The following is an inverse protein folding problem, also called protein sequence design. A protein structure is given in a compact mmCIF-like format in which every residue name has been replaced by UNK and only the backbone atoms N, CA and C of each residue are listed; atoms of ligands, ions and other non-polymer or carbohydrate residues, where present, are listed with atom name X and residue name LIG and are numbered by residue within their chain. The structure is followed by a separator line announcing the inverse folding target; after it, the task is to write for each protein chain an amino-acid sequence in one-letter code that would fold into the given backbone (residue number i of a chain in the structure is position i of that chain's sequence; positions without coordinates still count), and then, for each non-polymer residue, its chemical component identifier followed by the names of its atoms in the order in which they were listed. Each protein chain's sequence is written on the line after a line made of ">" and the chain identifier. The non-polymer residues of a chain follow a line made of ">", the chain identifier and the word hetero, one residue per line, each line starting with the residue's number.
data_IF_903434579340
#
_entry.id   IF_903434579340
#
_cell.length_a   1.000
_cell.length_b   1.000
_cell.length_c   1.000
_cell.angle_alpha   90.00
_cell.angle_beta   90.00
_cell.angle_gamma   90.00
#
_symmetry.space_group_name_H-M   'P 1'
#
loop_
_entity.id
_entity.type
_entity.pdbx_description
1 polymer ?
#
# COMPACT_ATOMS: atom_id res chain seq x y z
N UNK A 1 -18.19 -14.69 8.69
CA UNK A 1 -16.62 -15.01 8.67
C UNK A 1 -16.21 -14.40 9.98
N UNK A 2 -15.40 -15.70 10.76
CA UNK A 2 -15.00 -15.66 12.37
C UNK A 2 -13.74 -13.89 12.28
N UNK A 3 -13.88 -12.72 12.83
CA UNK A 3 -13.15 -11.94 12.52
C UNK A 3 -11.34 -12.84 13.20
N UNK A 4 -11.40 -13.43 13.87
CA UNK A 4 -9.80 -13.90 13.09
C UNK A 4 -9.10 -14.65 12.10
N UNK A 5 -10.27 -15.21 11.34
CA UNK A 5 -9.67 -15.60 9.95
C UNK A 5 -9.72 -14.57 9.02
N UNK A 6 -10.46 -13.84 9.18
CA UNK A 6 -10.35 -12.49 8.52
C UNK A 6 -8.91 -11.72 8.25
N UNK A 7 -8.28 -11.37 9.97
CA UNK A 7 -7.30 -10.86 10.51
C UNK A 7 -6.16 -11.85 9.66
N UNK A 8 -6.05 -13.09 10.07
CA UNK A 8 -4.74 -13.89 9.33
C UNK A 8 -4.83 -14.25 8.12
N UNK A 9 -5.94 -13.73 7.46
CA UNK A 9 -5.83 -13.76 5.78
C UNK A 9 -5.42 -12.53 5.25
N UNK A 10 -5.19 -10.98 6.24
CA UNK A 10 -4.89 -10.28 5.78
C UNK A 10 -3.43 -10.17 6.19
N UNK A 11 -3.45 -10.36 6.85
CA UNK A 11 -2.21 -10.38 7.87
C UNK A 11 -1.02 -11.39 6.32
N UNK A 12 -1.82 -12.98 6.18
CA UNK A 12 -1.06 -13.36 5.10
C UNK A 12 -0.52 -12.62 3.83
N UNK A 13 -1.51 -12.10 3.46
CA UNK A 13 -1.74 -11.20 1.64
C UNK A 13 -0.92 -9.68 2.27
N UNK A 14 -0.62 -9.17 3.35
CA UNK A 14 0.28 -7.62 3.15
C UNK A 14 1.27 -8.28 3.61
N UNK A 15 1.87 -9.24 4.34
CA UNK A 15 3.78 -9.80 4.84
C UNK A 15 3.94 -10.12 3.36
N UNK A 16 3.44 -10.77 2.59
CA UNK A 16 3.91 -11.51 1.35
C UNK A 16 3.59 -10.36 0.24
N UNK A 17 2.97 -9.71 0.68
CA UNK A 17 2.77 -8.20 -1.00
C UNK A 17 4.43 -7.99 -0.57
N UNK A 18 5.00 -6.62 -0.22
CA UNK A 18 6.26 -6.62 -0.34
C UNK A 18 7.35 -7.38 -1.01
N UNK A 19 7.49 -8.55 -0.92
CA UNK A 19 8.57 -9.55 -1.16
C UNK A 19 7.34 -10.13 -2.43
N UNK A 20 6.77 -9.93 -2.93
CA UNK A 20 6.18 -10.36 -4.27
C UNK A 20 6.32 -9.00 -5.53
N UNK A 21 6.03 -8.10 -4.19
CA UNK A 21 6.89 -6.72 -5.33
C UNK A 21 8.10 -7.32 -6.39
N UNK A 22 9.20 -7.13 -5.17
CA UNK A 22 10.27 -7.71 -5.38
C UNK A 22 10.59 -9.00 -6.93
N UNK A 23 10.17 -9.73 -6.33
CA UNK A 23 9.84 -11.07 -7.21
C UNK A 23 9.33 -10.24 -8.58
N UNK A 24 8.05 -9.76 -8.38
CA UNK A 24 8.00 -9.47 -9.99
C UNK A 24 8.10 -8.49 -10.90
N UNK A 25 9.27 -7.42 -9.91
CA UNK A 25 10.20 -6.63 -10.72
C UNK A 25 10.99 -7.14 -11.44
N UNK A 26 11.44 -8.59 -10.83
CA UNK A 26 12.84 -9.30 -11.27
C UNK A 26 12.74 -9.63 -12.49
N UNK A 27 13.29 -9.79 -13.39
CA UNK A 27 13.38 -10.23 -15.17
C UNK A 27 12.92 -8.82 -15.79
N UNK A 28 11.75 -8.98 -15.93
CA UNK A 28 10.75 -8.40 -16.74
C UNK A 28 10.79 -6.47 -16.06
N UNK A 29 11.45 -6.13 -15.23
CA UNK A 29 11.40 -4.70 -15.04
C UNK A 29 9.91 -4.17 -14.16
N UNK A 30 10.41 -3.39 -13.28
CA UNK A 30 9.10 -2.83 -12.30
C UNK A 30 7.83 -2.38 -12.97
N UNK A 31 7.78 -1.67 -14.21
CA UNK A 31 6.93 -1.36 -14.97
C UNK A 31 6.01 -2.48 -15.38
N UNK A 32 6.79 -3.32 -15.81
CA UNK A 32 5.96 -5.01 -16.22
C UNK A 32 5.29 -5.30 -14.76
N UNK A 33 5.65 -5.24 -13.53
CA UNK A 33 5.60 -6.18 -12.32
C UNK A 33 4.18 -5.19 -11.74
N UNK A 34 4.48 -4.24 -12.06
CA UNK A 34 2.97 -3.02 -11.46
C UNK A 34 2.06 -3.81 -12.48
N UNK A 35 2.08 -3.28 -13.86
CA UNK A 35 1.28 -3.22 -14.63
C UNK A 35 0.70 -4.39 -14.96
N UNK A 36 1.31 -5.71 -14.50
CA UNK A 36 0.52 -6.93 -14.44
C UNK A 36 -0.06 -7.09 -13.10
N UNK A 37 0.08 -6.85 -12.11
CA UNK A 37 -0.37 -7.01 -10.87
C UNK A 37 -1.63 -5.92 -11.06
N UNK A 38 -1.61 -5.08 -11.62
CA UNK A 38 -2.77 -3.85 -11.73
C UNK A 38 -4.41 -4.44 -12.26
N UNK A 39 -3.66 -4.85 -13.96
CA UNK A 39 -4.18 -5.64 -14.73
C UNK A 39 -5.10 -6.66 -13.95
N UNK A 40 -4.19 -7.60 -13.71
CA UNK A 40 -5.03 -9.13 -12.60
C UNK A 40 -5.77 -8.50 -11.64
N UNK A 41 -5.82 -7.50 -10.47
CA UNK A 41 -6.55 -6.74 -10.05
C UNK A 41 -8.06 -6.94 -10.34
N UNK A 42 -7.57 -5.71 -11.65
CA UNK A 42 -8.70 -5.28 -12.35
C UNK A 42 -9.29 -6.47 -12.94
N UNK A 43 -9.13 -7.43 -14.01
CA UNK A 43 -9.82 -8.80 -14.85
C UNK A 43 -10.36 -9.05 -13.88
N UNK A 44 -9.79 -9.25 -12.22
CA UNK A 44 -10.25 -10.56 -11.38
C UNK A 44 -11.35 -10.05 -10.52
N UNK A 45 -11.65 -8.37 -10.46
CA UNK A 45 -12.40 -7.06 -9.89
C UNK A 45 -13.47 -7.41 -10.73
N UNK A 46 -13.63 -7.52 -12.56
CA UNK A 46 -14.74 -7.32 -13.30
C UNK A 46 -15.11 -8.94 -13.61
N UNK A 47 -14.45 -9.74 -13.08
CA UNK A 47 -14.92 -11.01 -13.34
C UNK A 47 -16.00 -10.98 -11.88
N UNK A 48 -15.68 -10.85 -11.11
CA UNK A 48 -16.37 -10.96 -9.75
C UNK A 48 -17.41 -10.09 -9.84
N UNK A 49 -17.47 -9.24 -10.33
CA UNK A 49 -18.71 -8.06 -10.27
C UNK A 49 -19.63 -8.75 -11.19
N UNK A 50 -19.29 -9.34 -12.47
CA UNK A 50 -19.94 -9.89 -12.98
C UNK A 50 -20.82 -11.59 -12.52
N UNK A 51 -19.58 -12.31 -11.67
CA UNK A 51 -20.28 -13.20 -11.03
C UNK A 51 -21.20 -12.84 -10.34
N UNK A 52 -21.06 -11.91 -9.21
CA UNK A 52 -22.27 -11.40 -8.27
C UNK A 52 -23.57 -10.52 -8.81
N UNK A 53 -23.08 -9.80 -10.12
CA UNK A 53 -24.10 -8.93 -10.98
C UNK A 53 -24.18 -7.69 -10.13
N UNK A 54 -23.12 -7.48 -9.56
CA UNK A 54 -22.35 -6.34 -8.86
C UNK A 54 -22.98 -4.83 -9.81
N UNK A 55 -23.75 -4.13 -9.95
CA UNK A 55 -24.34 -3.34 -11.34
C UNK A 55 -23.40 -1.50 -10.96
N UNK A 56 -22.56 -1.37 -12.21
CA UNK A 56 -21.45 -0.64 -12.19
C UNK A 56 -21.92 0.88 -12.91
N UNK A 57 -22.29 1.74 -11.96
CA UNK A 57 -22.74 2.88 -12.94
C UNK A 57 -21.29 3.57 -13.74
N UNK A 58 -22.31 3.75 -14.96
CA UNK A 58 -21.42 4.48 -15.98
C UNK A 58 -21.99 6.01 -16.50
N UNK A 59 -22.30 6.58 -15.52
CA UNK A 59 -22.47 7.90 -15.67
C UNK A 59 -20.95 8.42 -15.40
N UNK A 60 -21.21 10.29 -16.31
CA UNK A 60 -19.66 10.52 -16.49
C UNK A 60 -18.79 10.51 -15.02
N UNK A 61 -19.79 10.95 -14.16
CA UNK A 61 -19.19 11.50 -12.68
C UNK A 61 -18.05 9.89 -11.75
N UNK A 62 -19.09 8.73 -12.19
CA UNK A 62 -18.49 7.36 -11.91
C UNK A 62 -17.25 6.77 -12.23
N UNK A 63 -17.58 7.38 -14.12
CA UNK A 63 -16.22 7.17 -14.70
C UNK A 63 -15.12 7.88 -14.69
N UNK A 64 -15.02 9.35 -14.21
CA UNK A 64 -14.24 10.35 -13.49
C UNK A 64 -13.61 9.85 -12.60
N UNK A 65 -14.65 9.27 -11.23
CA UNK A 65 -13.82 8.81 -9.92
C UNK A 65 -13.21 7.84 -9.98
N UNK A 66 -13.43 6.68 -11.36
CA UNK A 66 -13.18 5.56 -11.80
C UNK A 66 -11.41 5.67 -12.06
N UNK A 67 -11.52 6.84 -12.76
CA UNK A 67 -10.02 7.17 -13.70
C UNK A 67 -9.27 8.13 -12.99
N UNK A 68 -9.83 8.67 -11.52
CA UNK A 68 -8.95 9.56 -11.04
C UNK A 68 -8.45 8.62 -9.88
N UNK A 69 -9.19 7.83 -9.18
CA UNK A 69 -8.87 6.69 -7.84
C UNK A 69 -7.70 5.66 -9.16
N UNK A 70 -7.77 5.53 -10.14
CA UNK A 70 -7.09 4.01 -10.79
C UNK A 70 -5.96 4.86 -10.95
N UNK A 71 -5.64 6.09 -11.60
CA UNK A 71 -4.53 7.19 -11.63
C UNK A 71 -3.48 7.19 -10.36
N UNK A 72 -4.18 7.56 -9.61
CA UNK A 72 -3.50 7.30 -8.12
C UNK A 72 -3.42 6.23 -7.62
N UNK A 73 -4.24 5.36 -7.80
CA UNK A 73 -3.49 3.77 -7.17
C UNK A 73 -2.31 3.51 -7.98
N UNK A 74 -2.52 3.45 -9.59
CA UNK A 74 -1.46 3.10 -10.14
C UNK A 74 -0.27 4.18 -9.81
N UNK A 75 -0.03 5.29 -9.87
CA UNK A 75 1.05 6.33 -9.47
C UNK A 75 1.49 5.56 -8.26
N UNK A 76 0.43 5.41 -7.09
CA UNK A 76 1.16 4.88 -6.19
C UNK A 76 2.27 3.65 -6.04
N UNK A 77 1.18 2.67 -6.56
CA UNK A 77 1.96 1.47 -6.96
C UNK A 77 3.22 1.44 -7.58
N UNK A 78 3.33 2.25 -8.86
CA UNK A 78 4.57 2.68 -8.99
C UNK A 78 5.86 3.51 -8.63
N UNK A 79 5.88 3.79 -7.93
CA UNK A 79 6.14 4.55 -6.89
C UNK A 79 7.14 3.45 -5.90
N UNK A 80 5.74 2.76 -5.74
CA UNK A 80 6.28 1.41 -4.66
C UNK A 80 7.29 0.37 -5.69
N UNK A 81 6.92 0.14 -6.81
CA UNK A 81 7.70 -1.06 -7.66
C UNK A 81 9.19 -0.18 -8.02
N UNK A 82 9.17 1.54 -8.14
CA UNK A 82 9.98 1.82 -8.08
C UNK A 82 11.26 1.90 -7.24
N UNK A 83 10.93 2.39 -5.92
CA UNK A 83 11.53 2.66 -4.68
C UNK A 83 11.83 1.37 -4.11
N UNK A 84 11.31 0.14 -4.48
CA UNK A 84 11.45 -1.35 -4.29
C UNK A 84 12.59 -1.62 -5.11
N UNK A 85 13.24 -1.28 -5.73
CA UNK A 85 14.20 -2.06 -6.31
C UNK A 85 15.84 -1.04 -5.62
N UNK A 86 15.68 -0.28 -4.51
CA UNK A 86 16.61 0.61 -4.17
C UNK A 86 16.54 -0.19 -2.80
N UNK A 87 15.80 -0.20 -2.30
CA UNK A 87 15.43 -0.54 -0.89
C UNK A 87 14.66 -2.17 -0.72
N UNK A 88 15.51 -3.00 0.62
CA UNK A 88 15.15 -3.92 1.09
C UNK A 88 13.65 -4.06 1.28
N UNK A 89 12.66 -4.82 0.83
CA UNK A 89 11.47 -5.65 1.09
C UNK A 89 10.81 -5.41 2.61
N UNK A 90 12.12 -5.46 3.52
CA UNK A 90 11.50 -5.26 4.79
C UNK A 90 11.48 -3.67 5.24
N UNK A 91 12.45 -2.64 4.37
CA UNK A 91 12.00 -1.32 4.86
C UNK A 91 10.60 -0.93 3.80
N UNK A 92 10.66 -1.37 2.57
CA UNK A 92 9.31 -1.48 2.53
C UNK A 92 8.11 -1.83 2.77
N UNK A 93 8.14 -2.79 3.50
CA UNK A 93 6.93 -3.12 5.12
C UNK A 93 7.04 -2.30 5.98
N UNK A 94 7.94 -1.75 6.53
CA UNK A 94 8.48 -0.65 7.67
C UNK A 94 7.35 0.29 7.48
N UNK A 95 7.85 0.92 5.84
CA UNK A 95 7.23 2.38 5.16
C UNK A 95 5.79 2.12 5.21
N UNK A 96 5.40 1.22 4.36
CA UNK A 96 3.65 0.46 4.63
C UNK A 96 3.23 0.80 5.89
N UNK A 97 3.54 0.29 7.27
CA UNK A 97 3.20 0.04 8.21
C UNK A 97 2.92 1.76 8.77
N UNK A 98 3.52 2.44 8.18
CA UNK A 98 3.40 4.20 8.08
C UNK A 98 1.41 4.57 7.79
N UNK A 99 1.73 3.77 6.90
CA UNK A 99 -0.19 4.16 6.07
C UNK A 99 -1.05 4.52 6.93
N UNK A 100 -1.83 3.41 8.32
CA UNK A 100 -2.47 3.94 9.12
C UNK A 100 -2.26 5.55 9.80
N UNK A 101 -1.23 6.00 9.93
CA UNK A 101 -1.10 6.92 10.43
C UNK A 101 -1.10 8.09 9.61
N UNK A 102 -0.76 8.18 8.52
CA UNK A 102 -0.65 9.03 7.48
C UNK A 102 -2.35 9.04 6.80
N UNK A 103 -3.12 8.45 6.66
CA UNK A 103 -4.35 7.67 6.04
C UNK A 103 -5.16 8.40 7.72
N UNK A 104 -5.25 8.32 8.64
CA UNK A 104 -5.17 9.09 9.87
C UNK A 104 -5.30 10.64 10.12
N UNK A 105 -4.10 10.93 9.49
CA UNK A 105 -3.61 11.99 9.75
C UNK A 105 -4.93 13.22 8.70
N UNK A 106 -4.52 12.42 7.63
CA UNK A 106 -5.70 12.76 6.61
C UNK A 106 -7.02 12.87 6.84
N UNK A 107 -7.31 11.83 7.37
CA UNK A 107 -9.02 11.77 7.69
C UNK A 107 -9.42 12.54 8.65
N UNK A 108 -8.64 13.24 9.86
CA UNK A 108 -9.27 14.30 10.68
C UNK A 108 -9.23 15.52 9.68
N UNK A 109 -7.87 15.89 8.53
CA UNK A 109 -7.81 17.01 8.04
C UNK A 109 -9.05 17.50 6.98
N UNK A 110 -9.13 16.50 6.29
CA UNK A 110 -10.55 16.17 4.89
C UNK A 110 -11.49 15.52 5.93
N UNK A 111 -11.50 14.85 6.67
CA UNK A 111 -13.15 14.02 6.79
C UNK A 111 -13.82 14.75 8.02
N UNK A 112 -12.49 15.79 9.26
CA UNK A 112 -12.78 16.26 10.11
C UNK A 112 -13.45 14.70 11.21
N UNK A 113 -12.58 13.45 10.76
CA UNK A 113 -12.74 12.76 12.07
C UNK A 113 -12.32 13.08 13.37
N UNK A 114 -12.60 12.21 14.16
CA UNK A 114 -11.83 12.45 15.74
C UNK A 114 -11.24 11.06 16.17
N UNK A 115 -10.28 10.78 14.86
CA UNK A 115 -9.54 9.44 15.16
C UNK A 115 -8.25 9.94 16.22
N UNK A 116 -7.83 10.95 16.39
CA UNK A 116 -6.43 10.72 18.00
C UNK A 116 -7.11 10.95 19.46
N UNK A 117 -7.44 9.27 19.22
CA UNK A 117 -7.76 8.75 21.03
C UNK A 117 -6.19 8.46 21.62
N UNK A 118 -6.10 9.01 22.85
CA UNK A 118 -4.23 8.42 23.58
C UNK A 118 -4.10 7.11 22.83
N UNK A 119 -4.94 6.26 23.61
CA UNK A 119 -5.44 4.87 23.36
C UNK A 119 -4.20 4.41 21.73
N UNK A 120 -5.11 4.75 20.54
CA UNK A 120 -4.31 4.60 19.13
C UNK A 120 -3.37 5.15 19.03
N UNK A 121 -3.14 6.78 19.54
CA UNK A 121 -1.58 7.58 19.57
C UNK A 121 -0.85 6.01 20.37
N UNK A 122 -0.67 6.03 20.89
CA UNK A 122 -0.50 5.12 22.27
C UNK A 122 0.42 3.28 21.27
N UNK A 123 -1.09 2.91 20.88
CA UNK A 123 -0.85 1.77 19.78
C UNK A 123 -0.05 2.16 19.14
N UNK A 124 -0.24 3.60 17.94
CA UNK A 124 0.34 3.64 16.73
C UNK A 124 1.95 3.75 16.98
N UNK A 125 2.73 4.58 17.93
CA UNK A 125 3.65 4.83 18.89
C UNK A 125 4.58 3.67 18.87
N UNK A 126 3.80 2.49 19.67
CA UNK A 126 4.26 0.95 19.96
C UNK A 126 4.39 0.38 18.57
N UNK A 127 3.39 0.51 17.74
CA UNK A 127 3.73 -0.50 16.43
C UNK A 127 4.85 -0.27 16.14
N UNK A 128 5.09 1.84 15.56
CA UNK A 128 6.00 2.28 14.94
C UNK A 128 7.32 1.95 15.63
N UNK A 129 7.58 2.18 16.61
CA UNK A 129 8.32 1.74 17.82
C UNK A 129 9.60 0.02 17.56
N UNK A 130 8.08 -0.53 17.52
CA UNK A 130 8.75 -2.23 17.09
C UNK A 130 9.43 -2.59 15.66
N UNK A 131 8.50 -1.38 14.89
CA UNK A 131 8.67 -1.54 13.17
C UNK A 131 10.76 -0.95 12.97
N UNK A 132 11.17 -0.02 13.68
CA UNK A 132 11.89 1.18 13.66
C UNK A 132 12.64 0.17 14.33
N UNK A 133 12.74 -0.88 15.80
CA UNK A 133 13.59 -1.74 16.03
C UNK A 133 14.13 -2.86 15.47
N UNK A 134 13.15 -3.32 14.60
CA UNK A 134 13.55 -4.66 14.04
C UNK A 134 14.31 -4.15 12.72
N UNK A 135 14.02 -3.37 11.96
CA UNK A 135 14.58 -2.66 10.66
C UNK A 135 16.12 -1.20 11.11
N UNK A 136 16.40 -1.10 12.00
CA UNK A 136 17.16 -0.26 12.09
C UNK A 136 19.10 -0.07 11.60
N UNK A 137 19.32 -1.77 11.21
CA UNK A 137 20.21 -2.19 10.71
C UNK A 137 20.21 -1.99 9.40
N UNK A 138 18.86 -2.03 8.61
CA UNK A 138 18.73 -2.19 7.29
C UNK A 138 18.44 -0.71 7.05
N UNK A 139 17.74 -0.03 7.93
CA UNK A 139 17.77 1.91 7.73
C UNK A 139 19.39 2.24 7.55
N UNK A 140 20.03 2.03 8.31
CA UNK A 140 21.25 2.22 8.93
C UNK A 140 22.58 2.12 6.96
N UNK A 141 21.91 1.00 6.52
CA UNK A 141 22.54 0.46 5.36
C UNK A 141 22.04 1.31 4.14
N UNK A 142 21.25 2.35 3.85
CA UNK A 142 20.38 2.89 3.30
C UNK A 142 21.00 3.57 2.10
N UNK A 143 22.79 3.65 1.91
CA UNK A 143 23.66 3.82 1.28
C UNK A 143 22.67 5.03 -0.25
N UNK A 144 22.81 4.47 -1.47
CA UNK A 144 21.91 4.92 -2.68
C UNK A 144 20.20 4.59 -2.60
N UNK A 145 20.17 4.29 -1.41
CA UNK A 145 18.77 3.82 -0.62
C UNK A 145 17.49 4.44 -0.98
N UNK A 146 18.53 5.95 -0.31
CA UNK A 146 17.42 7.21 0.17
C UNK A 146 16.20 7.72 -0.39
N UNK A 147 16.64 7.32 -1.83
CA UNK A 147 15.44 8.00 -3.10
C UNK A 147 14.44 6.84 -3.16
N UNK A 148 14.49 5.90 -2.84
CA UNK A 148 13.62 4.65 -3.28
C UNK A 148 13.00 4.64 -2.09
N UNK A 149 13.12 5.36 -0.69
CA UNK A 149 12.44 4.99 0.83
C UNK A 149 11.98 6.33 0.69
N UNK A 150 12.09 7.49 -0.17
CA UNK A 150 11.34 8.68 -0.37
C UNK A 150 10.25 7.83 -1.66
N UNK A 151 10.57 7.73 -2.29
CA UNK A 151 9.29 7.39 -3.27
C UNK A 151 8.21 6.24 -2.68
N UNK A 152 8.85 5.32 -1.48
CA UNK A 152 7.84 4.37 -0.97
C UNK A 152 6.94 5.41 -0.17
N UNK A 153 7.75 6.19 0.83
CA UNK A 153 6.97 7.00 1.36
C UNK A 153 5.57 8.16 0.67
N UNK A 154 6.08 9.07 -0.49
CA UNK A 154 5.13 9.38 -1.29
C UNK A 154 4.15 8.35 -1.82
N UNK A 155 4.34 7.08 -1.94
CA UNK A 155 3.32 5.90 -2.53
C UNK A 155 2.87 5.77 -1.11
N UNK A 156 3.05 5.49 0.35
CA UNK A 156 2.49 5.96 1.21
C UNK A 156 1.30 6.85 1.39
N UNK A 157 1.67 8.32 1.14
CA UNK A 157 0.69 9.52 1.36
C UNK A 157 -0.10 9.44 -0.03
N UNK A 158 0.15 8.60 -1.32
CA UNK A 158 -1.05 8.54 -2.21
C UNK A 158 -1.62 7.32 -2.06
N UNK A 159 -1.43 6.54 -1.22
CA UNK A 159 -2.20 5.72 -1.34
C UNK A 159 -3.79 5.64 0.08
#
# INVERSE_FOLDING_TARGET
>A
MSVPAAFLGVILIWSTTPLAIKWSAEGGGFLFGVSARMLLGAVCCLALMGLFSVPMPRDRRALATYVIAGIGMFGSMTATYWGAQYIPSGVVSVLFGLTPVVTGVLAVQWLGERLFTPGRIGGALLGLGGLMLLFNDELGALGNGRLGAVAVLLAVVLH
#
